data_IF_623935176767
#
_entry.id   IF_623935176767
#
_cell.length_a   1.000
_cell.length_b   1.000
_cell.length_c   1.000
_cell.angle_alpha   90.00
_cell.angle_beta   90.00
_cell.angle_gamma   90.00
#
_symmetry.space_group_name_H-M   'P 1'
#
loop_
_entity.id
_entity.type
_entity.pdbx_description
1 polymer ?
#
# COMPACT_ATOMS: atom_id res chain seq x y z
N UNK A 1 -10.20 24.84 -24.18
CA UNK A 1 -8.84 25.10 -23.19
C UNK A 1 -8.61 23.56 -23.27
N UNK A 2 -7.00 23.79 -22.44
CA UNK A 2 -6.46 22.34 -22.16
C UNK A 2 -6.97 22.45 -20.45
N UNK A 3 -6.81 21.46 -20.09
CA UNK A 3 -7.21 20.70 -18.60
C UNK A 3 -5.68 21.25 -17.61
N UNK A 4 -4.49 22.32 -18.21
CA UNK A 4 -3.82 22.95 -17.65
C UNK A 4 -4.31 24.27 -17.67
N UNK A 5 -4.93 25.05 -18.13
CA UNK A 5 -5.76 25.86 -17.70
C UNK A 5 -6.69 26.12 -16.52
N UNK A 6 -7.50 25.24 -16.61
CA UNK A 6 -8.67 24.71 -15.67
C UNK A 6 -8.18 24.43 -14.54
N UNK A 7 -7.02 24.20 -14.64
CA UNK A 7 -5.94 23.56 -12.68
C UNK A 7 -5.55 24.99 -12.30
N UNK A 8 -5.02 25.62 -13.62
CA UNK A 8 -4.34 27.03 -12.89
C UNK A 8 -5.42 27.89 -12.38
N UNK A 9 -6.48 28.03 -12.95
CA UNK A 9 -7.14 28.77 -12.82
C UNK A 9 -8.14 28.70 -11.11
N UNK A 10 -8.52 27.25 -11.02
CA UNK A 10 -8.96 26.85 -10.10
C UNK A 10 -7.75 27.00 -8.93
N UNK A 11 -6.72 27.34 -8.85
CA UNK A 11 -5.34 27.48 -7.63
C UNK A 11 -5.27 28.79 -7.96
N UNK A 12 -5.49 29.64 -8.56
CA UNK A 12 -5.28 31.08 -8.33
C UNK A 12 -6.50 31.61 -7.38
N UNK A 13 -7.27 31.31 -6.58
CA UNK A 13 -7.90 31.64 -5.68
C UNK A 13 -6.68 31.77 -4.69
N UNK A 14 -6.48 32.84 -4.28
CA UNK A 14 -5.27 33.45 -3.62
C UNK A 14 -5.91 33.37 -2.15
N UNK A 15 -6.32 32.83 -1.69
CA UNK A 15 -6.96 32.82 0.16
C UNK A 15 -7.71 31.54 0.56
N UNK A 16 -7.71 30.66 -0.41
CA UNK A 16 -7.71 29.27 0.60
C UNK A 16 -6.54 28.34 0.23
N UNK A 17 -6.61 28.09 1.93
CA UNK A 17 -5.74 27.04 2.41
C UNK A 17 -5.49 25.31 1.39
N UNK A 18 -5.08 25.02 0.83
CA UNK A 18 -5.67 23.89 -0.34
C UNK A 18 -4.34 22.75 0.44
N UNK A 19 -4.56 21.30 0.06
CA UNK A 19 -4.14 20.37 0.22
C UNK A 19 -4.09 19.49 -1.16
N UNK A 20 -3.15 19.69 -2.12
CA UNK A 20 -2.98 19.09 -3.60
C UNK A 20 -2.52 17.37 -3.07
N UNK A 21 -3.03 16.41 -3.78
CA UNK A 21 -2.56 15.30 -3.60
C UNK A 21 -2.46 14.82 -4.97
N UNK A 22 -1.18 14.80 -5.02
CA UNK A 22 -0.33 13.90 -6.35
C UNK A 22 -0.38 12.20 -6.25
N UNK A 23 -1.09 11.40 -6.93
CA UNK A 23 -1.15 10.18 -6.83
C UNK A 23 -0.40 9.72 -7.81
N UNK A 24 0.37 8.76 -7.38
CA UNK A 24 0.56 7.90 -8.36
C UNK A 24 2.43 8.78 -8.98
N UNK A 25 2.94 9.55 -8.72
CA UNK A 25 3.86 10.51 -9.31
C UNK A 25 4.68 9.70 -10.22
N UNK A 26 5.47 9.79 -10.82
CA UNK A 26 6.63 8.85 -12.20
C UNK A 26 7.24 9.87 -12.18
N UNK A 27 7.85 10.94 -12.47
CA UNK A 27 8.71 11.84 -12.47
C UNK A 27 8.34 13.52 -12.06
N UNK A 28 9.51 13.92 -11.82
CA UNK A 28 9.35 15.50 -11.16
C UNK A 28 9.17 16.01 -12.56
N UNK A 29 9.68 15.83 -13.82
CA UNK A 29 9.20 16.33 -14.87
C UNK A 29 7.69 16.35 -15.19
N UNK A 30 7.34 15.32 -14.70
CA UNK A 30 5.51 15.40 -14.86
C UNK A 30 5.01 16.05 -14.17
N UNK A 31 5.35 16.12 -12.59
CA UNK A 31 4.33 16.88 -11.59
C UNK A 31 5.19 18.15 -11.53
N UNK A 32 6.07 18.44 -12.33
CA UNK A 32 6.11 19.99 -12.55
C UNK A 32 5.22 21.23 -13.73
N UNK A 33 4.44 20.50 -14.71
CA UNK A 33 3.39 20.42 -16.02
C UNK A 33 2.37 20.93 -14.95
N UNK A 34 2.26 20.49 -14.43
CA UNK A 34 0.81 20.83 -12.86
C UNK A 34 0.94 21.20 -11.82
N UNK A 35 2.49 22.07 -11.57
CA UNK A 35 2.34 21.95 -10.03
C UNK A 35 1.62 23.79 -9.58
N UNK A 36 0.65 23.83 -8.94
CA UNK A 36 0.43 24.89 -8.31
C UNK A 36 1.01 26.28 -8.47
N UNK A 37 0.63 27.41 -9.14
CA UNK A 37 1.09 28.80 -8.89
C UNK A 37 0.72 29.67 -7.20
N UNK A 38 -0.02 28.51 -7.09
CA UNK A 38 -0.11 29.49 -5.62
C UNK A 38 0.97 28.95 -4.54
N UNK A 39 1.39 30.01 -3.71
CA UNK A 39 2.31 30.21 -3.02
C UNK A 39 1.68 29.83 -1.20
N UNK A 40 0.69 28.77 -1.43
CA UNK A 40 -0.39 29.31 -0.08
C UNK A 40 -0.56 27.57 -0.17
N UNK A 41 -0.83 26.54 0.75
CA UNK A 41 -1.45 25.22 0.93
C UNK A 41 -0.15 24.04 0.94
N UNK A 42 -0.36 22.80 1.31
CA UNK A 42 0.19 21.75 1.29
C UNK A 42 0.41 20.83 -0.33
N UNK A 43 1.49 19.88 -0.51
CA UNK A 43 1.33 19.34 -1.64
C UNK A 43 1.74 17.57 -0.37
N UNK A 44 1.15 16.66 -1.07
CA UNK A 44 1.28 15.58 -0.67
C UNK A 44 1.56 14.53 -1.65
N UNK A 45 2.58 14.27 -2.19
CA UNK A 45 3.29 13.24 -3.50
C UNK A 45 2.81 11.67 -3.12
N UNK A 46 2.12 10.72 -3.86
CA UNK A 46 2.68 9.50 -3.35
C UNK A 46 3.16 8.94 -4.61
N UNK A 47 4.45 8.54 -5.14
CA UNK A 47 5.13 8.02 -5.87
C UNK A 47 5.93 6.57 -5.35
N UNK A 48 6.41 5.87 -6.63
CA UNK A 48 7.68 4.68 -6.28
C UNK A 48 8.83 5.24 -6.07
N UNK A 49 8.74 6.41 -7.23
CA UNK A 49 10.36 6.55 -7.41
C UNK A 49 10.90 7.68 -6.39
N UNK A 50 11.99 7.60 -5.31
CA UNK A 50 12.21 7.53 -4.36
C UNK A 50 13.00 9.10 -4.39
N UNK A 51 13.19 9.35 -5.84
CA UNK A 51 13.99 10.68 -6.36
C UNK A 51 13.18 12.10 -5.93
N UNK A 52 11.64 11.78 -6.17
CA UNK A 52 10.65 12.88 -5.47
C UNK A 52 10.56 13.09 -4.17
N UNK A 53 11.31 12.41 -3.45
CA UNK A 53 11.37 12.72 -1.94
C UNK A 53 12.97 14.15 -1.89
N UNK A 54 13.23 14.50 -2.77
CA UNK A 54 14.33 15.38 -2.55
C UNK A 54 13.79 16.31 -3.71
N UNK A 55 13.20 16.91 -4.70
CA UNK A 55 12.72 17.52 -5.57
C UNK A 55 11.47 17.16 -6.09
N UNK A 56 9.92 17.54 -6.19
CA UNK A 56 10.03 18.48 -5.44
C UNK A 56 9.63 18.87 -3.84
N UNK A 57 9.52 17.61 -3.46
CA UNK A 57 9.42 17.19 -2.02
C UNK A 57 10.50 18.24 -1.08
N UNK A 58 9.65 18.94 0.11
CA UNK A 58 10.27 19.16 1.10
C UNK A 58 10.93 18.10 2.17
N UNK A 59 9.73 17.28 2.26
CA UNK A 59 10.19 15.86 2.94
C UNK A 59 9.36 14.36 2.46
N UNK A 60 10.11 13.65 2.47
CA UNK A 60 10.07 12.37 2.18
C UNK A 60 9.39 11.46 3.90
N UNK A 61 8.84 10.24 3.43
CA UNK A 61 8.27 9.13 3.98
C UNK A 61 8.24 8.17 3.62
N UNK A 62 9.52 7.44 3.61
CA UNK A 62 9.56 5.80 3.08
C UNK A 62 8.35 4.87 3.90
N UNK A 63 7.11 4.46 2.78
CA UNK A 63 6.01 3.19 3.16
C UNK A 63 7.13 1.71 2.75
N UNK A 64 7.03 1.56 4.55
CA UNK A 64 8.05 -0.03 4.41
C UNK A 64 6.88 -1.41 3.86
N UNK A 65 7.19 -2.54 3.60
CA UNK A 65 6.76 -3.57 4.16
C UNK A 65 6.22 -3.65 5.65
N UNK A 66 5.29 -3.97 5.75
CA UNK A 66 4.85 -4.16 7.44
C UNK A 66 5.63 -5.36 8.13
N UNK A 67 6.43 -4.88 9.17
CA UNK A 67 6.78 -6.33 9.87
C UNK A 67 5.84 -7.42 10.52
N UNK A 68 6.77 -8.36 10.74
CA UNK A 68 6.47 -9.85 10.86
C UNK A 68 5.33 -9.87 11.87
N UNK A 69 5.32 -8.82 13.05
CA UNK A 69 4.44 -8.02 14.06
C UNK A 69 2.86 -7.51 13.30
N UNK A 70 3.60 -6.55 12.88
CA UNK A 70 2.54 -5.43 12.18
C UNK A 70 1.81 -6.65 11.13
N UNK A 71 2.09 -7.41 10.43
CA UNK A 71 1.73 -8.24 9.38
C UNK A 71 0.78 -9.17 9.91
N UNK A 72 1.15 -10.26 10.77
CA UNK A 72 0.61 -10.51 11.46
C UNK A 72 -1.05 -10.48 12.28
N UNK A 73 -0.75 -9.46 12.48
CA UNK A 73 -1.73 -8.64 13.53
C UNK A 73 -3.37 -8.47 11.67
N UNK A 74 -2.48 -7.42 11.15
CA UNK A 74 -3.29 -7.06 10.08
C UNK A 74 -4.01 -8.71 9.37
N UNK A 75 -3.31 -9.94 9.31
CA UNK A 75 -4.18 -11.25 8.95
C UNK A 75 -4.72 -11.37 9.65
N UNK A 76 -5.01 -11.40 10.88
CA UNK A 76 -5.89 -11.85 11.81
C UNK A 76 -7.19 -10.67 11.87
N UNK A 77 -6.90 -9.55 11.55
CA UNK A 77 -7.43 -8.48 11.41
C UNK A 77 -8.88 -8.60 10.36
N UNK A 78 -8.04 -8.90 9.24
CA UNK A 78 -8.85 -9.15 8.22
C UNK A 78 -9.34 -10.17 7.79
N UNK A 79 -8.90 -11.17 8.72
CA UNK A 79 -10.02 -12.52 8.96
C UNK A 79 -10.95 -12.66 10.27
N UNK A 80 -11.02 -11.60 10.63
CA UNK A 80 -12.20 -11.49 11.34
C UNK A 80 -12.46 -12.38 12.80
N UNK A 81 -11.06 -13.06 13.00
CA UNK A 81 -11.11 -14.09 14.18
C UNK A 81 -10.98 -13.46 15.16
N UNK A 82 -12.22 -13.37 16.33
CA UNK A 82 -11.89 -13.07 17.65
C UNK A 82 -11.97 -14.60 18.01
N UNK A 83 -10.29 -14.87 18.53
CA UNK A 83 -10.02 -15.60 19.02
C UNK A 83 -10.21 -16.48 20.82
N UNK A 84 -11.04 -17.14 21.31
CA UNK A 84 -9.95 -17.73 22.20
C UNK A 84 -9.04 -17.68 22.67
N UNK A 85 -8.01 -17.25 23.91
CA UNK A 85 -6.72 -17.70 24.23
C UNK A 85 -5.78 -18.78 24.03
N UNK A 86 -6.27 -20.07 23.72
CA UNK A 86 -5.33 -21.39 23.32
C UNK A 86 -5.54 -21.23 21.99
N UNK A 87 -6.67 -21.28 20.98
CA UNK A 87 -6.64 -20.61 19.31
C UNK A 87 -6.08 -19.56 18.93
N UNK A 88 -6.10 -18.47 19.88
CA UNK A 88 -5.27 -17.33 19.71
C UNK A 88 -3.86 -17.33 19.06
N UNK A 89 -3.00 -18.05 19.90
CA UNK A 89 -1.75 -18.59 20.13
C UNK A 89 -1.08 -19.13 18.80
N UNK A 90 -2.34 -19.99 18.65
CA UNK A 90 -2.14 -21.67 16.96
C UNK A 90 -2.21 -20.42 15.58
N UNK A 91 -3.12 -19.32 15.87
CA UNK A 91 -3.72 -18.31 14.90
C UNK A 91 -2.41 -17.34 14.51
N UNK A 92 -1.77 -17.03 15.89
CA UNK A 92 -1.08 -15.74 15.49
C UNK A 92 0.52 -16.55 14.88
N UNK A 93 0.96 -17.59 14.83
CA UNK A 93 1.69 -18.19 14.62
C UNK A 93 1.70 -17.95 12.98
N UNK A 94 0.52 -18.85 12.41
CA UNK A 94 0.19 -19.30 11.46
C UNK A 94 0.11 -17.88 10.42
N UNK A 95 -0.25 -16.81 11.11
CA UNK A 95 -0.38 -15.75 10.44
C UNK A 95 0.69 -14.97 10.56
N UNK A 96 1.80 -14.91 10.97
CA UNK A 96 2.83 -14.79 11.13
C UNK A 96 3.76 -15.23 10.34
N UNK A 97 3.80 -16.22 9.69
CA UNK A 97 4.77 -16.58 8.70
C UNK A 97 3.55 -16.71 7.02
N UNK A 98 2.55 -16.62 7.48
CA UNK A 98 1.37 -15.68 5.95
C UNK A 98 2.27 -15.05 5.46
N UNK A 99 2.39 -13.67 7.12
CA UNK A 99 2.66 -12.39 6.32
C UNK A 99 3.82 -12.64 6.07
N UNK A 100 4.93 -13.67 6.72
CA UNK A 100 6.66 -13.48 6.36
C UNK A 100 6.22 -13.87 4.77
N UNK A 101 5.54 -14.61 4.48
CA UNK A 101 5.36 -15.52 3.44
C UNK A 101 5.26 -14.35 1.99
N UNK A 102 4.43 -13.65 2.23
CA UNK A 102 3.91 -12.34 1.68
C UNK A 102 4.51 -11.22 1.66
N UNK A 103 5.74 -11.32 2.27
CA UNK A 103 7.11 -10.20 2.48
C UNK A 103 6.55 -8.64 2.94
N UNK A 104 5.80 -9.25 3.62
CA UNK A 104 4.97 -8.22 5.16
C UNK A 104 3.82 -7.11 3.86
N UNK A 105 4.03 -7.11 2.47
CA UNK A 105 3.09 -6.38 1.29
C UNK A 105 1.62 -6.54 2.10
N UNK A 106 0.83 -5.53 2.20
CA UNK A 106 -0.31 -5.05 2.58
C UNK A 106 -1.56 -5.62 1.56
N UNK A 107 -1.19 -4.84 0.77
CA UNK A 107 -1.97 -5.46 -0.46
C UNK A 107 -1.86 -7.24 -0.99
N UNK A 108 -0.68 -7.53 -0.65
CA UNK A 108 -0.54 -9.10 -1.05
C UNK A 108 -1.06 -9.91 0.31
N UNK A 109 -1.30 -9.72 1.56
CA UNK A 109 -1.56 -9.89 2.67
C UNK A 109 -3.51 -9.64 2.16
N UNK A 110 -4.09 -8.79 1.94
CA UNK A 110 -5.56 -8.13 1.78
C UNK A 110 -6.14 -9.27 0.29
N UNK A 111 -4.83 -9.42 -0.36
CA UNK A 111 -5.62 -10.36 -1.58
C UNK A 111 -5.25 -11.81 -1.16
N UNK A 112 -4.74 -12.32 -0.31
CA UNK A 112 -4.64 -13.81 0.47
C UNK A 112 -5.64 -14.10 0.97
N UNK A 113 -5.83 -13.13 2.43
CA UNK A 113 -6.89 -13.15 3.17
C UNK A 113 -8.37 -13.37 2.71
N UNK A 114 -8.63 -12.40 1.59
CA UNK A 114 -9.93 -12.19 0.92
C UNK A 114 -9.82 -14.08 0.03
N UNK A 115 -9.43 -14.88 -0.29
CA UNK A 115 -9.29 -16.04 -1.19
C UNK A 115 -8.61 -16.88 -0.06
N UNK A 116 -8.45 -16.78 1.51
CA UNK A 116 -8.84 -17.67 2.61
C UNK A 116 -10.18 -17.74 2.81
N UNK A 117 -10.72 -16.24 3.29
CA UNK A 117 -12.27 -16.04 3.70
C UNK A 117 -13.33 -16.73 2.36
N UNK A 118 -13.07 -16.33 1.56
CA UNK A 118 -13.76 -16.84 -0.03
C UNK A 118 -13.87 -18.76 0.71
N UNK A 119 -12.63 -19.24 0.25
CA UNK A 119 -12.58 -20.75 0.55
C UNK A 119 -12.78 -21.11 1.55
N UNK A 120 -13.63 -20.68 2.52
CA UNK A 120 -13.56 -21.25 4.14
C UNK A 120 -12.32 -21.73 4.02
N UNK A 121 -11.10 -21.92 4.32
CA UNK A 121 -10.04 -22.63 4.59
C UNK A 121 -9.50 -21.61 5.54
N UNK A 122 -8.51 -22.34 6.75
CA UNK A 122 -7.37 -21.82 7.93
C UNK A 122 -6.71 -21.46 7.06
N UNK A 123 -5.89 -20.46 7.73
CA UNK A 123 -4.27 -20.09 7.54
C UNK A 123 -3.56 -21.11 7.60
N UNK A 124 -3.36 -22.22 8.00
CA UNK A 124 -2.40 -23.59 7.83
C UNK A 124 -2.74 -24.23 6.57
N UNK A 125 -4.25 -24.30 6.26
CA UNK A 125 -4.26 -25.12 4.81
C UNK A 125 -3.87 -24.43 3.41
N UNK A 126 -4.05 -22.72 3.61
CA UNK A 126 -3.46 -22.03 2.92
C UNK A 126 -2.33 -21.92 2.58
N UNK A 127 -1.67 -21.72 3.84
CA UNK A 127 0.20 -21.85 4.01
C UNK A 127 0.13 -23.69 3.57
N UNK A 128 -0.06 -24.45 3.40
CA UNK A 128 -0.05 -25.53 2.99
C UNK A 128 0.07 -25.57 1.26
N UNK A 129 -0.92 -24.94 0.92
CA UNK A 129 -1.61 -24.92 -1.01
C UNK A 129 -0.05 -23.75 -1.14
N UNK A 130 0.05 -22.55 -0.52
CA UNK A 130 0.93 -21.93 -1.14
C UNK A 130 2.57 -22.71 -1.02
N UNK A 131 3.00 -23.07 0.33
CA UNK A 131 4.38 -23.57 0.18
C UNK A 131 4.35 -24.83 -1.13
N UNK A 132 3.35 -25.44 -2.03
CA UNK A 132 3.04 -26.47 -3.22
C UNK A 132 2.94 -25.82 -4.56
N UNK A 133 2.46 -24.38 -4.63
CA UNK A 133 2.36 -23.64 -5.38
C UNK A 133 3.77 -22.10 -5.45
N UNK A 134 4.66 -22.47 -5.29
CA UNK A 134 5.36 -21.01 -4.86
C UNK A 134 5.70 -20.81 -5.91
N UNK A 135 6.13 -21.32 -6.63
CA UNK A 135 6.38 -20.96 -7.91
C UNK A 135 5.59 -19.98 -8.61
N UNK A 136 4.14 -20.63 -9.07
CA UNK A 136 3.24 -20.00 -9.52
C UNK A 136 2.48 -18.45 -8.71
N UNK A 137 2.46 -18.51 -7.43
CA UNK A 137 2.46 -17.40 -6.18
C UNK A 137 3.01 -16.20 -6.84
N UNK A 138 4.65 -16.58 -6.91
CA UNK A 138 5.50 -15.31 -7.17
C UNK A 138 5.33 -15.32 -7.92
N UNK A 139 5.32 -15.43 -9.21
CA UNK A 139 5.11 -15.31 -10.63
C UNK A 139 3.72 -14.15 -10.66
N UNK A 140 3.14 -14.55 -10.41
CA UNK A 140 1.96 -13.72 -10.07
C UNK A 140 1.90 -12.29 -8.91
N UNK A 141 2.50 -12.40 -7.92
CA UNK A 141 3.00 -11.41 -7.45
C UNK A 141 3.92 -10.20 -7.54
N UNK A 142 4.74 -10.88 -8.15
CA UNK A 142 6.36 -10.05 -8.96
C UNK A 142 5.70 -9.11 -10.09
N UNK A 143 4.18 -9.48 -10.56
CA UNK A 143 3.73 -8.27 -11.62
C UNK A 143 3.14 -7.21 -10.94
N UNK A 144 2.82 -7.03 -9.67
CA UNK A 144 2.42 -6.05 -8.64
C UNK A 144 2.95 -5.00 -7.93
N UNK A 145 4.28 -5.86 -7.68
CA UNK A 145 4.92 -5.56 -6.69
C UNK A 145 6.96 -4.72 -7.23
N UNK A 146 6.97 -5.08 -8.75
CA UNK A 146 8.12 -4.47 -8.78
C UNK A 146 7.59 -3.46 -9.77
#
# INVERSE_FOLDING_TARGET
>A
MTLSNVWRNLLDLQHHKVLLIYDNVESSDLIRKYWPVANQGCALITARNHNLAYEPAETGIEVLPFDTETGSVFVLHLLSLDIAADVATQESKSAAQLSERLGGYALAISQMAALIHRRSWTIEEFLAIYDRFQSAFFSCLSLFFN
#
